data_IF_429427584686
#
_entry.id   IF_429427584686
#
_cell.length_a   1.000
_cell.length_b   1.000
_cell.length_c   1.000
_cell.angle_alpha   90.00
_cell.angle_beta   90.00
_cell.angle_gamma   90.00
#
_symmetry.space_group_name_H-M   'P 1'
#
loop_
_entity.id
_entity.type
_entity.pdbx_description
1 polymer ?
#
# COMPACT_ATOMS: atom_id res chain seq x y z
N UNK A 1 12.45 -26.11 -15.23
CA UNK A 1 13.37 -25.17 -16.10
C UNK A 1 12.18 -24.81 -17.33
N UNK A 2 12.60 -23.56 -17.22
CA UNK A 2 11.45 -22.91 -18.16
C UNK A 2 11.56 -21.75 -19.18
N UNK A 3 13.31 -21.64 -18.95
CA UNK A 3 13.83 -20.45 -19.98
C UNK A 3 15.06 -21.25 -20.62
N UNK A 4 15.28 -20.82 -21.35
CA UNK A 4 16.86 -21.44 -22.32
C UNK A 4 17.91 -20.62 -22.42
N UNK A 5 17.62 -19.26 -21.53
CA UNK A 5 18.95 -18.25 -21.34
C UNK A 5 17.99 -17.41 -20.71
N UNK A 6 19.09 -16.71 -19.42
CA UNK A 6 18.33 -15.68 -18.61
C UNK A 6 19.26 -14.74 -18.29
N UNK A 7 19.23 -13.48 -18.83
CA UNK A 7 19.73 -12.10 -18.28
C UNK A 7 19.53 -11.68 -17.17
N UNK A 8 20.88 -11.18 -16.60
CA UNK A 8 20.80 -10.65 -14.90
C UNK A 8 21.54 -9.02 -14.83
N UNK A 9 20.74 -7.98 -15.30
CA UNK A 9 21.66 -6.89 -14.98
C UNK A 9 21.60 -6.75 -13.87
N UNK A 10 22.91 -6.69 -13.06
CA UNK A 10 23.10 -5.76 -12.02
C UNK A 10 24.14 -4.37 -11.77
N UNK A 11 23.68 -3.21 -11.19
CA UNK A 11 23.91 -1.79 -11.31
C UNK A 11 25.33 -2.51 -10.26
N UNK A 12 26.42 -2.24 -11.18
CA UNK A 12 27.62 -2.11 -10.39
C UNK A 12 29.10 -1.28 -11.67
N UNK A 13 30.06 -0.84 -10.89
CA UNK A 13 30.88 -0.38 -11.85
C UNK A 13 32.35 -1.51 -11.86
N UNK A 14 32.89 -1.49 -13.08
CA UNK A 14 34.08 -2.46 -13.52
C UNK A 14 34.68 -2.98 -12.24
N UNK A 15 35.37 -2.00 -11.16
CA UNK A 15 36.15 -2.11 -10.56
C UNK A 15 35.52 -3.32 -9.38
N UNK A 16 34.48 -2.88 -9.02
CA UNK A 16 33.61 -3.63 -7.95
C UNK A 16 33.52 -5.35 -8.83
N UNK A 17 32.59 -5.26 -9.83
CA UNK A 17 32.31 -6.32 -10.36
C UNK A 17 33.43 -7.28 -10.42
N UNK A 18 34.79 -6.48 -10.83
CA UNK A 18 35.54 -8.07 -10.98
C UNK A 18 36.62 -7.77 -9.45
N UNK A 19 36.40 -7.18 -8.60
CA UNK A 19 37.00 -6.89 -7.65
C UNK A 19 36.84 -8.28 -6.79
N UNK A 20 37.77 -9.39 -6.04
CA UNK A 20 37.59 -9.96 -5.40
C UNK A 20 37.18 -9.88 -3.71
N UNK A 21 36.98 -8.77 -3.32
CA UNK A 21 36.45 -8.35 -1.95
C UNK A 21 35.86 -7.29 -2.17
N UNK A 22 34.61 -6.33 -1.85
CA UNK A 22 33.89 -4.95 -1.81
C UNK A 22 33.74 -5.55 -0.19
N UNK A 23 33.58 -3.88 0.66
CA UNK A 23 34.07 -3.68 2.05
C UNK A 23 32.15 -3.66 2.07
N UNK A 24 31.56 -4.08 3.41
CA UNK A 24 29.95 -3.48 3.48
C UNK A 24 29.76 -2.23 3.69
N UNK A 25 30.42 -0.98 3.44
CA UNK A 25 30.82 0.31 2.94
C UNK A 25 30.80 0.48 1.84
N UNK A 26 30.78 -0.28 0.78
CA UNK A 26 31.18 0.27 -0.97
C UNK A 26 29.67 0.36 -1.30
N UNK A 27 29.46 1.34 -2.66
CA UNK A 27 27.96 1.84 -2.96
C UNK A 27 27.47 0.26 -3.41
N UNK A 28 28.28 -0.69 -3.94
CA UNK A 28 28.02 -1.50 -4.70
C UNK A 28 28.02 -3.10 -3.69
N UNK A 29 27.78 -2.67 -2.59
CA UNK A 29 28.13 -4.22 -1.57
C UNK A 29 26.80 -4.85 -2.23
N UNK A 30 26.06 -4.93 -1.90
CA UNK A 30 24.60 -5.71 -2.46
C UNK A 30 24.40 -6.23 -3.45
N UNK A 31 24.61 -5.18 -4.82
CA UNK A 31 24.73 -5.70 -5.90
C UNK A 31 26.05 -7.29 -6.19
N UNK A 32 27.27 -6.41 -5.22
CA UNK A 32 28.35 -7.67 -5.00
C UNK A 32 27.57 -9.16 -4.74
N UNK A 33 27.05 -9.15 -3.82
CA UNK A 33 26.64 -9.78 -2.76
C UNK A 33 25.68 -10.77 -3.57
N UNK A 34 24.38 -10.35 -4.43
CA UNK A 34 23.35 -11.02 -5.33
C UNK A 34 24.27 -11.61 -6.21
N UNK A 35 25.62 -10.93 -6.83
CA UNK A 35 26.36 -11.51 -7.60
C UNK A 35 27.07 -13.16 -7.45
N UNK A 36 27.41 -12.76 -6.49
CA UNK A 36 28.00 -13.79 -5.38
C UNK A 36 26.97 -15.25 -4.90
N UNK A 37 26.25 -14.63 -4.93
CA UNK A 37 24.30 -15.80 -4.51
C UNK A 37 24.66 -16.16 -5.71
N UNK A 38 24.17 -15.55 -7.18
CA UNK A 38 23.73 -15.82 -8.31
C UNK A 38 24.99 -16.59 -9.15
N UNK A 39 26.33 -16.57 -8.94
CA UNK A 39 27.52 -18.06 -9.51
C UNK A 39 27.54 -18.62 -8.40
N UNK A 40 27.32 -18.72 -7.24
CA UNK A 40 27.13 -19.85 -6.35
C UNK A 40 25.99 -21.02 -7.03
N UNK A 41 24.57 -20.38 -7.39
CA UNK A 41 23.68 -20.96 -7.57
C UNK A 41 24.03 -21.66 -8.60
N UNK A 42 24.67 -21.13 -9.90
CA UNK A 42 25.04 -21.26 -11.14
C UNK A 42 25.78 -22.67 -10.92
N UNK A 43 26.68 -22.85 -10.67
CA UNK A 43 27.51 -23.84 -9.59
C UNK A 43 27.11 -24.65 -9.16
N UNK A 44 26.42 -24.68 -7.87
CA UNK A 44 25.15 -25.87 -8.17
C UNK A 44 24.53 -26.38 -9.10
N UNK A 45 24.07 -25.70 -9.48
CA UNK A 45 22.98 -25.62 -11.13
C UNK A 45 23.73 -26.52 -12.24
N UNK A 46 25.30 -26.21 -12.02
CA UNK A 46 26.05 -26.82 -13.43
C UNK A 46 25.50 -26.43 -14.19
N UNK A 47 25.60 -24.57 -14.29
CA UNK A 47 25.44 -24.12 -15.79
C UNK A 47 26.97 -22.90 -15.50
N UNK A 48 27.70 -22.90 -16.86
CA UNK A 48 28.55 -22.29 -17.15
C UNK A 48 27.87 -20.88 -17.37
N UNK A 49 27.93 -19.57 -16.94
CA UNK A 49 27.64 -18.35 -17.08
C UNK A 49 28.76 -18.23 -18.35
N UNK A 50 27.88 -16.93 -18.91
CA UNK A 50 28.36 -16.63 -20.17
C UNK A 50 29.25 -15.05 -19.77
N UNK A 51 30.25 -14.80 -20.33
CA UNK A 51 31.01 -13.53 -20.17
C UNK A 51 30.10 -12.47 -19.96
N UNK A 52 30.48 -11.67 -19.35
CA UNK A 52 29.88 -10.88 -19.02
C UNK A 52 29.88 -9.42 -19.94
N UNK A 53 28.82 -8.45 -20.48
CA UNK A 53 28.57 -7.57 -21.01
C UNK A 53 28.73 -6.18 -20.35
N UNK A 54 29.54 -5.61 -20.39
CA UNK A 54 29.73 -4.38 -19.67
C UNK A 54 28.86 -2.87 -20.34
N UNK A 55 28.36 -2.65 -19.64
CA UNK A 55 27.75 -1.06 -20.09
C UNK A 55 28.06 0.05 -19.63
N UNK A 56 29.33 0.39 -20.68
CA UNK A 56 30.72 1.59 -20.23
C UNK A 56 29.99 2.57 -20.65
N UNK A 57 29.04 2.95 -20.98
CA UNK A 57 28.25 4.27 -21.57
C UNK A 57 26.91 4.61 -21.16
N UNK A 58 26.89 5.75 -20.11
CA UNK A 58 25.50 6.11 -19.79
C UNK A 58 25.00 7.10 -20.26
N UNK A 59 23.85 6.26 -20.85
CA UNK A 59 22.79 7.47 -21.77
C UNK A 59 22.49 8.16 -21.13
N UNK A 60 22.16 8.41 -19.69
CA UNK A 60 21.07 9.12 -19.01
C UNK A 60 21.74 10.36 -18.53
N UNK A 61 23.48 10.33 -18.31
CA UNK A 61 24.01 11.38 -18.02
C UNK A 61 24.12 12.10 -19.26
N UNK A 62 23.20 13.05 -20.21
CA UNK A 62 23.63 13.91 -21.41
C UNK A 62 24.56 15.36 -21.15
N UNK A 63 24.99 15.55 -19.88
CA UNK A 63 25.94 16.99 -19.51
C UNK A 63 27.28 16.37 -18.61
N UNK A 64 28.42 16.73 -20.03
CA UNK A 64 29.57 16.67 -18.63
C UNK A 64 29.58 16.93 -17.37
N UNK A 65 28.47 17.89 -16.51
CA UNK A 65 28.37 18.17 -14.98
C UNK A 65 27.48 16.60 -14.70
N UNK A 66 26.85 16.38 -15.22
CA UNK A 66 25.67 15.04 -14.87
C UNK A 66 26.87 13.79 -14.92
N UNK A 67 27.85 13.68 -15.91
CA UNK A 67 28.87 12.68 -15.67
C UNK A 67 30.00 12.38 -14.60
N UNK A 68 29.91 13.82 -14.59
CA UNK A 68 31.46 14.30 -13.27
C UNK A 68 30.67 13.67 -12.33
N UNK A 69 29.33 14.65 -11.81
CA UNK A 69 28.50 14.23 -10.64
C UNK A 69 28.49 12.37 -10.49
N UNK A 70 28.66 11.32 -11.50
CA UNK A 70 28.21 9.96 -11.48
C UNK A 70 29.42 9.87 -11.44
N UNK A 71 30.56 10.10 -11.82
CA UNK A 71 31.34 9.41 -11.63
C UNK A 71 32.74 9.85 -10.56
N UNK A 72 32.59 11.18 -9.71
CA UNK A 72 32.86 11.71 -8.38
C UNK A 72 32.11 11.69 -7.33
N UNK A 73 31.02 11.27 -7.37
CA UNK A 73 30.07 11.08 -5.84
C UNK A 73 30.63 10.68 -5.14
N UNK A 74 31.09 9.14 -5.28
CA UNK A 74 31.45 8.11 -4.38
C UNK A 74 33.37 8.62 -4.38
N UNK A 75 33.93 9.21 -4.39
CA UNK A 75 35.52 9.63 -4.28
C UNK A 75 35.63 10.33 -3.64
N UNK A 76 36.34 10.04 -2.19
CA UNK A 76 37.22 11.03 -1.55
C UNK A 76 37.73 11.99 -1.69
N UNK A 77 38.63 11.93 -2.95
CA UNK A 77 38.76 13.45 -3.46
C UNK A 77 38.57 13.30 -4.66
N UNK A 78 37.39 14.85 -4.76
CA UNK A 78 36.46 15.25 -6.24
C UNK A 78 37.43 15.88 -6.69
N UNK A 79 37.34 15.99 -7.98
CA UNK A 79 37.71 17.00 -9.42
C UNK A 79 36.65 17.95 -9.44
N UNK A 80 36.92 19.27 -9.16
CA UNK A 80 36.72 20.40 -9.14
C UNK A 80 35.85 20.62 -10.47
N UNK A 81 34.66 20.48 -10.69
CA UNK A 81 34.28 20.25 -12.69
C UNK A 81 33.82 22.25 -12.34
N UNK A 82 33.71 21.85 -13.73
CA UNK A 82 33.52 23.48 -14.17
C UNK A 82 32.03 23.99 -13.80
N UNK A 83 31.65 25.51 -13.44
CA UNK A 83 30.22 25.64 -13.32
C UNK A 83 29.50 25.21 -14.01
N UNK A 84 28.21 24.39 -13.96
CA UNK A 84 27.62 23.81 -15.55
C UNK A 84 25.76 24.06 -15.00
N UNK A 85 25.34 24.67 -16.25
CA UNK A 85 23.90 25.22 -16.10
C UNK A 85 22.87 24.03 -15.69
N UNK A 86 23.95 22.96 -15.67
CA UNK A 86 22.72 21.59 -15.69
C UNK A 86 22.49 20.90 -13.88
N UNK A 87 22.88 21.59 -13.18
CA UNK A 87 22.85 20.92 -11.82
C UNK A 87 22.95 22.43 -10.97
N UNK A 88 21.56 21.89 -9.84
CA UNK A 88 21.26 23.70 -9.14
C UNK A 88 21.45 23.03 -7.52
N UNK A 89 21.84 23.30 -6.90
CA UNK A 89 21.55 23.17 -5.66
C UNK A 89 20.72 24.22 -4.39
N UNK A 90 19.53 24.50 -4.47
CA UNK A 90 19.27 25.42 -3.40
C UNK A 90 18.93 24.90 -2.00
N UNK A 91 18.99 26.17 -1.68
CA UNK A 91 18.97 26.00 0.23
C UNK A 91 17.02 26.80 0.52
N UNK A 92 16.57 25.95 1.32
CA UNK A 92 14.71 26.48 1.02
C UNK A 92 14.52 26.46 2.76
N UNK A 93 14.34 28.06 3.45
CA UNK A 93 14.16 27.86 4.78
C UNK A 93 12.79 26.63 5.56
N UNK A 94 12.20 26.16 4.54
CA UNK A 94 11.14 25.22 5.12
C UNK A 94 10.89 24.01 4.03
N UNK A 95 10.34 23.46 4.42
CA UNK A 95 9.80 22.05 3.39
C UNK A 95 8.64 22.70 2.39
N UNK A 96 7.98 23.22 3.05
CA UNK A 96 7.07 23.81 1.93
C UNK A 96 7.13 24.38 0.91
N UNK A 97 8.52 26.00 1.61
CA UNK A 97 9.50 26.65 0.67
C UNK A 97 9.95 26.08 -0.51
N UNK A 98 10.33 24.70 -0.17
CA UNK A 98 11.11 24.01 -1.32
C UNK A 98 10.04 23.29 -1.73
N UNK A 99 8.64 23.21 -2.07
CA UNK A 99 8.31 22.16 -2.96
C UNK A 99 7.47 23.86 -3.46
N UNK A 100 7.32 24.74 -3.36
CA UNK A 100 6.63 25.75 -3.90
C UNK A 100 8.32 26.24 -4.81
N UNK A 101 9.13 26.12 -4.76
CA UNK A 101 10.32 26.56 -5.39
C UNK A 101 10.24 25.89 -6.30
N UNK A 102 10.11 24.35 -6.42
CA UNK A 102 9.86 23.30 -7.16
C UNK A 102 8.55 23.78 -7.97
N UNK A 103 7.71 23.68 -7.56
CA UNK A 103 6.42 24.10 -8.52
C UNK A 103 6.61 25.24 -9.16
N UNK A 104 7.50 26.30 -8.95
CA UNK A 104 7.28 27.59 -9.36
C UNK A 104 8.52 27.15 -10.69
N UNK A 105 9.15 26.35 -10.68
CA UNK A 105 10.43 26.24 -11.28
C UNK A 105 9.58 25.34 -12.65
N UNK A 106 8.71 24.32 -12.26
CA UNK A 106 8.27 23.53 -13.14
C UNK A 106 7.32 23.78 -14.04
N UNK A 107 6.42 24.90 -13.71
CA UNK A 107 5.54 25.82 -13.99
C UNK A 107 6.57 26.68 -15.41
N UNK A 108 7.55 27.47 -15.26
CA UNK A 108 8.45 27.94 -15.75
C UNK A 108 9.03 27.05 -16.99
N UNK A 109 9.64 25.73 -16.70
CA UNK A 109 10.05 25.00 -17.60
C UNK A 109 9.24 24.34 -18.55
N UNK A 110 7.59 23.97 -18.72
CA UNK A 110 6.82 23.97 -19.36
C UNK A 110 6.25 25.31 -19.61
N UNK A 111 6.10 26.32 -19.63
CA UNK A 111 5.54 27.26 -20.17
C UNK A 111 6.59 28.18 -21.13
N UNK A 112 7.85 28.38 -20.75
CA UNK A 112 8.91 29.20 -20.93
C UNK A 112 9.69 28.02 -22.55
N UNK A 113 10.53 26.97 -21.83
CA UNK A 113 11.06 25.78 -22.52
C UNK A 113 9.89 24.64 -23.30
N UNK A 114 8.67 24.76 -22.87
CA UNK A 114 8.01 23.70 -23.73
C UNK A 114 7.71 22.43 -23.25
N UNK A 115 8.68 21.92 -22.28
CA UNK A 115 8.39 20.72 -21.63
C UNK A 115 7.73 20.38 -21.10
N UNK A 116 7.29 18.80 -21.37
CA UNK A 116 5.85 18.37 -20.68
C UNK A 116 6.06 18.15 -19.12
N UNK A 117 4.38 17.98 -18.44
CA UNK A 117 5.23 17.40 -17.26
C UNK A 117 5.29 16.08 -17.05
N UNK A 118 5.33 14.93 -17.41
CA UNK A 118 5.88 13.39 -17.74
C UNK A 118 7.36 13.74 -17.98
N UNK A 119 7.99 14.39 -18.69
CA UNK A 119 9.54 14.96 -18.54
C UNK A 119 9.98 15.44 -17.16
N UNK A 120 9.76 15.55 -16.22
CA UNK A 120 9.76 16.00 -14.96
C UNK A 120 9.74 15.43 -13.89
N UNK A 121 10.71 15.05 -12.96
CA UNK A 121 10.11 14.25 -11.97
C UNK A 121 10.69 14.96 -10.57
N UNK A 122 10.15 14.73 -9.66
CA UNK A 122 10.48 14.48 -8.11
C UNK A 122 10.40 13.51 -7.40
N UNK A 123 11.77 13.46 -6.88
CA UNK A 123 11.61 12.31 -5.65
C UNK A 123 12.50 12.85 -4.21
N UNK A 124 12.15 11.81 -3.33
CA UNK A 124 12.40 12.30 -2.23
C UNK A 124 13.18 11.38 -1.39
N UNK A 125 13.56 10.86 -0.23
CA UNK A 125 14.06 9.74 0.60
C UNK A 125 13.34 9.74 1.91
N UNK A 126 12.08 11.25 1.58
CA UNK A 126 11.06 10.95 2.85
C UNK A 126 9.67 11.73 2.64
N UNK A 127 9.43 10.40 1.24
CA UNK A 127 7.91 10.62 0.84
C UNK A 127 6.82 10.77 1.87
N UNK A 128 6.98 10.34 3.40
CA UNK A 128 5.67 10.63 4.52
C UNK A 128 5.88 11.67 4.66
N UNK A 129 6.38 12.91 5.13
CA UNK A 129 6.92 13.71 5.40
C UNK A 129 6.52 14.59 4.27
N UNK A 130 6.54 14.49 2.96
CA UNK A 130 6.38 15.25 1.74
C UNK A 130 5.14 15.46 1.10
N UNK A 131 4.54 13.95 1.40
CA UNK A 131 3.04 13.85 0.44
C UNK A 131 2.27 14.82 0.91
N UNK A 132 1.91 14.80 1.88
CA UNK A 132 0.62 15.68 1.93
C UNK A 132 0.74 17.21 1.55
N UNK A 133 1.72 18.03 1.79
CA UNK A 133 2.78 19.25 1.34
C UNK A 133 2.57 19.24 -0.19
N UNK A 134 3.06 18.02 -0.48
CA UNK A 134 3.13 18.00 -1.91
C UNK A 134 1.77 18.10 -3.22
N UNK A 135 1.19 17.37 -2.64
CA UNK A 135 0.13 16.93 -2.98
C UNK A 135 -1.04 18.41 -2.89
N UNK A 136 -1.37 19.23 -1.56
CA UNK A 136 -1.89 20.19 -1.37
C UNK A 136 -0.61 21.75 -2.38
N UNK A 137 -0.09 21.69 -2.03
CA UNK A 137 0.88 23.33 -3.28
C UNK A 137 0.79 22.40 -4.58
N UNK A 138 1.33 21.24 -5.17
CA UNK A 138 0.92 20.85 -6.68
C UNK A 138 -0.71 21.63 -6.89
N UNK A 139 -1.42 21.12 -6.44
CA UNK A 139 -2.69 21.17 -6.56
C UNK A 139 -3.22 22.98 -6.88
N UNK A 140 -2.96 23.61 -5.59
CA UNK A 140 -2.24 25.08 -5.67
C UNK A 140 -2.23 25.73 -6.98
N UNK A 141 -0.96 25.13 -7.81
CA UNK A 141 0.01 25.45 -8.62
C UNK A 141 -1.09 24.93 -10.22
N UNK A 142 -2.06 24.39 -9.60
CA UNK A 142 -2.73 23.16 -10.81
C UNK A 142 -1.71 22.58 -11.79
N UNK A 143 -0.55 21.77 -11.42
CA UNK A 143 -0.04 21.27 -11.57
C UNK A 143 -0.25 19.41 -11.41
N UNK A 144 -0.58 19.03 -12.73
CA UNK A 144 -0.85 17.75 -12.54
C UNK A 144 0.01 16.85 -12.04
N UNK A 145 -0.13 15.78 -11.15
CA UNK A 145 1.11 15.04 -10.56
C UNK A 145 0.45 13.85 -10.41
N UNK A 146 1.58 12.75 -10.71
CA UNK A 146 1.38 11.17 -10.10
C UNK A 146 1.98 11.18 -8.72
N UNK A 147 1.69 10.68 -7.85
CA UNK A 147 2.49 11.03 -6.19
C UNK A 147 2.63 8.85 -5.96
N UNK A 148 3.68 7.99 -6.52
CA UNK A 148 4.02 7.11 -6.46
C UNK A 148 4.39 6.77 -4.72
N UNK A 149 3.19 7.27 -4.17
CA UNK A 149 3.28 6.22 -2.55
C UNK A 149 1.97 5.10 -2.58
N UNK A 150 3.15 4.31 -2.03
CA UNK A 150 2.28 3.21 -0.88
C UNK A 150 1.57 4.02 -0.60
N UNK A 151 0.17 3.48 -1.03
CA UNK A 151 -1.17 3.75 0.37
C UNK A 151 -1.68 2.68 1.17
N UNK A 152 -1.02 2.71 2.29
CA UNK A 152 -1.72 1.54 3.32
C UNK A 152 -2.84 1.42 3.50
N UNK A 153 -2.99 -0.41 3.38
CA UNK A 153 -4.24 -0.36 2.96
C UNK A 153 -5.07 -0.59 4.02
N UNK A 154 -4.77 0.03 5.70
CA UNK A 154 -5.36 -0.30 6.37
C UNK A 154 -6.65 0.41 6.85
N UNK A 155 -6.54 2.11 6.51
CA UNK A 155 -8.28 2.13 6.48
C UNK A 155 -9.15 2.49 5.34
N UNK A 156 -8.75 0.86 4.56
CA UNK A 156 -9.90 0.99 3.42
C UNK A 156 -11.07 -0.11 3.94
N UNK A 157 -12.31 0.27 3.94
CA UNK A 157 -13.24 -0.22 4.06
C UNK A 157 -13.10 -1.94 4.42
N UNK A 158 -12.59 -2.42 3.09
CA UNK A 158 -12.62 -4.07 3.28
C UNK A 158 -11.67 -4.83 4.25
N UNK A 159 -10.48 -4.10 3.99
CA UNK A 159 -9.95 -4.19 5.21
C UNK A 159 -10.14 -3.98 6.97
N UNK A 160 -10.81 -2.84 6.89
CA UNK A 160 -11.63 -2.09 8.63
C UNK A 160 -12.92 -3.45 8.67
N UNK A 161 -13.59 -3.76 7.98
CA UNK A 161 -14.70 -4.58 8.36
C UNK A 161 -14.04 -6.16 8.53
N UNK A 162 -12.95 -6.40 8.06
CA UNK A 162 -12.25 -7.88 8.28
C UNK A 162 -11.54 -7.55 9.34
N UNK A 163 -10.86 -6.60 10.12
CA UNK A 163 -9.68 -6.50 11.17
C UNK A 163 -11.01 -6.81 12.26
N UNK A 164 -11.95 -5.62 12.02
CA UNK A 164 -12.72 -5.28 13.38
C UNK A 164 -13.90 -6.94 13.11
N UNK A 165 -14.10 -7.40 12.38
CA UNK A 165 -14.40 -9.17 12.70
C UNK A 165 -14.00 -9.84 13.21
N UNK A 166 -12.60 -10.22 12.89
CA UNK A 166 -11.75 -10.81 13.74
C UNK A 166 -11.62 -10.40 15.27
N UNK A 167 -11.79 -8.72 15.31
CA UNK A 167 -12.09 -8.54 16.84
C UNK A 167 -13.42 -8.87 17.84
N UNK A 168 -14.19 -8.70 16.96
CA UNK A 168 -15.63 -9.36 16.80
C UNK A 168 -15.17 -10.86 17.88
N UNK A 169 -14.96 -11.56 17.15
CA UNK A 169 -14.65 -12.76 17.48
C UNK A 169 -13.48 -13.40 18.61
N UNK A 170 -12.60 -12.71 18.41
CA UNK A 170 -11.81 -12.68 19.37
C UNK A 170 -12.05 -11.99 20.87
N UNK A 171 -12.98 -10.90 21.08
CA UNK A 171 -13.06 -9.86 22.00
C UNK A 171 -14.37 -10.30 22.12
N UNK A 172 -15.28 -11.04 21.80
CA UNK A 172 -16.47 -11.54 21.92
C UNK A 172 -17.68 -9.88 21.93
N UNK A 173 -17.70 -9.76 20.59
CA UNK A 173 -18.68 -8.74 20.92
C UNK A 173 -18.46 -7.37 21.14
N UNK A 174 -17.16 -6.77 21.24
CA UNK A 174 -16.48 -5.66 21.60
C UNK A 174 -17.70 -4.51 21.18
N UNK A 175 -18.14 -3.39 21.47
CA UNK A 175 -18.63 -2.03 21.33
C UNK A 175 -17.36 -1.52 20.03
N UNK A 176 -16.61 -1.03 20.41
CA UNK A 176 -15.49 -0.60 19.16
C UNK A 176 -15.91 -1.54 18.31
N UNK A 177 -15.59 -2.73 18.11
CA UNK A 177 -15.16 -3.95 16.81
C UNK A 177 -16.62 -4.02 16.28
N UNK A 178 -17.76 -3.84 16.70
CA UNK A 178 -19.08 -4.45 16.22
C UNK A 178 -19.17 -2.84 15.23
N UNK A 179 -19.43 -1.41 15.85
CA UNK A 179 -19.55 -0.46 15.12
C UNK A 179 -18.52 -0.08 14.26
N UNK A 180 -16.92 -0.46 14.57
CA UNK A 180 -16.19 -0.59 13.20
C UNK A 180 -16.52 -1.12 12.13
N UNK A 181 -16.93 -2.40 12.37
CA UNK A 181 -17.56 -3.54 11.86
C UNK A 181 -18.53 -2.88 11.00
N UNK A 182 -19.91 -2.43 11.25
CA UNK A 182 -20.80 -1.68 10.81
C UNK A 182 -20.81 -0.73 10.01
N UNK A 183 -19.57 0.40 10.18
CA UNK A 183 -19.41 1.52 10.00
C UNK A 183 -18.48 1.76 9.24
N UNK A 184 -18.17 0.28 8.54
CA UNK A 184 -17.16 0.22 7.79
C UNK A 184 -17.88 0.63 5.91
N UNK A 185 -19.35 0.39 5.65
CA UNK A 185 -20.09 0.49 4.66
C UNK A 185 -20.40 -0.32 3.82
N UNK A 186 -19.54 -1.69 4.27
CA UNK A 186 -20.40 -3.21 3.55
C UNK A 186 -20.86 -3.96 4.28
N UNK A 187 -21.45 -3.35 5.53
CA UNK A 187 -22.50 -4.33 6.16
C UNK A 187 -23.90 -3.83 5.03
N UNK A 188 -24.59 -4.96 6.22
CA UNK A 188 -26.26 -5.21 5.21
C UNK A 188 -27.38 -3.79 5.92
N UNK A 189 -26.85 -3.03 6.59
CA UNK A 189 -27.56 -2.20 7.27
C UNK A 189 -27.08 -0.71 6.75
N UNK A 190 -28.54 0.05 7.03
CA UNK A 190 -27.94 1.55 6.44
C UNK A 190 -27.22 2.41 7.41
N UNK A 191 -27.00 3.65 7.05
CA UNK A 191 -26.58 4.25 8.24
C UNK A 191 -27.34 4.58 9.10
N UNK A 192 -28.78 4.66 8.86
CA UNK A 192 -29.68 5.44 9.74
C UNK A 192 -29.96 4.14 10.67
N UNK A 193 -30.38 2.81 10.21
CA UNK A 193 -29.83 1.68 10.95
C UNK A 193 -28.94 1.41 11.78
N UNK A 194 -28.16 1.83 11.19
CA UNK A 194 -26.95 1.69 12.71
C UNK A 194 -27.02 2.52 13.85
N UNK A 195 -27.33 3.56 13.13
CA UNK A 195 -27.72 4.58 14.41
C UNK A 195 -28.72 4.36 15.48
N UNK A 196 -29.78 3.81 14.73
CA UNK A 196 -30.86 3.17 15.78
C UNK A 196 -30.35 1.84 16.88
N UNK A 197 -29.93 0.97 15.90
CA UNK A 197 -28.91 0.11 16.69
C UNK A 197 -27.81 0.54 18.28
N UNK A 198 -27.11 1.57 17.36
CA UNK A 198 -26.04 1.98 18.61
C UNK A 198 -26.44 2.85 19.19
N UNK A 199 -27.85 3.42 19.22
CA UNK A 199 -28.42 4.09 20.42
C UNK A 199 -28.82 3.28 21.34
N UNK A 200 -29.65 1.74 20.89
CA UNK A 200 -30.04 0.74 21.62
C UNK A 200 -29.00 0.50 22.65
N UNK A 201 -27.85 0.13 21.65
CA UNK A 201 -26.61 -0.63 22.38
C UNK A 201 -26.42 0.15 22.98
N UNK A 202 -25.89 0.99 22.80
CA UNK A 202 -25.27 2.13 24.26
C UNK A 202 -25.77 2.55 25.40
N UNK A 203 -27.51 2.83 25.05
CA UNK A 203 -28.58 2.75 26.39
C UNK A 203 -28.88 1.70 26.91
N UNK A 204 -28.55 0.64 26.70
CA UNK A 204 -28.38 -0.90 27.19
C UNK A 204 -27.21 -1.47 27.91
N UNK A 205 -26.12 -1.08 27.32
CA UNK A 205 -24.74 -1.66 28.07
C UNK A 205 -25.01 -2.56 26.90
N UNK A 206 -25.14 -2.78 25.80
CA UNK A 206 -25.19 -4.11 25.21
C UNK A 206 -23.73 -5.02 24.81
N UNK A 207 -23.24 -6.16 25.00
CA UNK A 207 -21.90 -6.21 25.03
C UNK A 207 -21.86 -7.63 24.95
N UNK A 208 -20.78 -8.52 24.30
CA UNK A 208 -20.32 -9.98 24.66
C UNK A 208 -21.96 -10.69 24.29
N UNK A 209 -21.57 -11.76 25.06
CA UNK A 209 -22.82 -13.18 25.24
C UNK A 209 -24.43 -12.67 24.80
N UNK A 210 -24.56 -11.02 25.10
CA UNK A 210 -25.75 -10.32 25.18
C UNK A 210 -26.33 -9.95 23.55
N UNK A 211 -25.73 -10.11 23.05
CA UNK A 211 -25.84 -10.06 21.38
C UNK A 211 -26.40 -11.16 21.02
N UNK A 212 -25.93 -12.44 21.35
CA UNK A 212 -25.90 -13.75 20.51
C UNK A 212 -27.34 -14.56 21.68
N UNK A 213 -28.11 -13.31 22.02
CA UNK A 213 -29.68 -14.00 22.82
C UNK A 213 -30.37 -14.04 22.34
N UNK A 214 -31.26 -15.08 22.33
CA UNK A 214 -32.65 -15.38 21.51
C UNK A 214 -33.77 -13.38 21.12
N UNK A 215 -33.48 -13.18 22.27
CA UNK A 215 -34.42 -11.69 22.11
C UNK A 215 -34.06 -10.51 22.95
N UNK A 216 -33.91 -9.77 22.89
CA UNK A 216 -33.72 -8.55 23.29
C UNK A 216 -34.77 -7.82 23.99
N UNK A 217 -34.97 -7.64 25.56
CA UNK A 217 -36.17 -7.13 25.83
C UNK A 217 -35.83 -5.68 26.97
N UNK A 218 -34.89 -4.98 26.28
CA UNK A 218 -34.30 -4.08 27.27
C UNK A 218 -35.20 -2.68 26.94
N UNK A 219 -35.51 -1.89 27.80
CA UNK A 219 -36.15 -0.94 27.79
C UNK A 219 -37.96 -0.91 26.94
N UNK A 220 -38.18 -2.36 27.08
CA UNK A 220 -39.68 -2.38 26.57
C UNK A 220 -40.70 -1.50 26.72
N UNK A 221 -40.74 -1.16 28.13
CA UNK A 221 -41.37 -0.34 28.76
C UNK A 221 -41.19 1.50 28.53
N UNK A 222 -40.13 1.65 28.20
CA UNK A 222 -39.80 3.05 28.20
C UNK A 222 -40.06 3.21 26.37
N UNK A 223 -39.59 2.22 25.53
CA UNK A 223 -39.18 2.61 24.04
C UNK A 223 -40.78 1.94 23.24
N UNK A 224 -41.26 1.16 24.07
CA UNK A 224 -42.52 0.32 23.50
C UNK A 224 -41.93 -0.90 22.98
N UNK A 225 -43.01 -1.98 22.84
CA UNK A 225 -42.42 -3.45 22.18
C UNK A 225 -42.12 -3.56 20.81
N UNK A 226 -43.20 -2.42 19.54
CA UNK A 226 -43.10 -2.35 18.06
C UNK A 226 -41.03 -1.79 18.24
N UNK A 227 -40.95 -0.98 19.02
CA UNK A 227 -39.24 -0.22 18.89
C UNK A 227 -38.45 -1.17 19.02
N UNK A 228 -38.51 -2.27 20.29
CA UNK A 228 -37.65 -3.40 20.77
C UNK A 228 -37.53 -4.17 19.20
N UNK A 229 -38.67 -4.83 18.78
CA UNK A 229 -39.02 -5.86 17.74
C UNK A 229 -37.70 -5.27 16.49
N UNK A 230 -38.14 -3.95 16.39
CA UNK A 230 -37.58 -3.42 15.06
C UNK A 230 -36.08 -3.39 15.30
N UNK A 231 -35.29 -3.23 16.47
CA UNK A 231 -34.03 -3.42 16.82
C UNK A 231 -33.63 -4.83 17.06
N UNK A 232 -34.26 -5.71 17.25
CA UNK A 232 -34.37 -6.98 17.13
C UNK A 232 -34.40 -7.49 15.57
N UNK A 233 -34.69 -7.15 14.85
CA UNK A 233 -34.52 -7.52 13.64
C UNK A 233 -33.40 -7.02 12.90
N UNK A 234 -33.06 -5.44 13.03
CA UNK A 234 -31.60 -5.12 12.93
C UNK A 234 -30.45 -6.22 13.58
N UNK A 235 -30.43 -6.52 14.83
CA UNK A 235 -29.68 -7.70 15.25
C UNK A 235 -29.62 -8.29 14.74
N UNK A 236 -30.76 -9.34 14.28
CA UNK A 236 -30.69 -10.31 13.22
C UNK A 236 -30.39 -10.42 12.19
N UNK A 237 -30.26 -8.95 11.11
CA UNK A 237 -29.74 -9.11 10.14
C UNK A 237 -28.32 -9.20 10.04
N UNK A 238 -27.72 -8.40 11.21
CA UNK A 238 -26.43 -8.13 11.57
C UNK A 238 -25.81 -9.89 11.34
N UNK A 239 -26.54 -10.16 12.50
CA UNK A 239 -25.70 -11.88 13.32
C UNK A 239 -25.99 -12.99 11.96
N UNK A 240 -26.96 -12.60 11.39
CA UNK A 240 -26.91 -13.93 10.11
C UNK A 240 -25.53 -14.29 9.21
N UNK A 241 -25.33 -13.33 9.18
CA UNK A 241 -23.94 -13.06 8.40
C UNK A 241 -22.16 -13.94 9.23
N UNK A 242 -22.79 -13.80 10.16
CA UNK A 242 -21.86 -14.56 11.29
C UNK A 242 -22.03 -16.58 11.70
N UNK A 243 -23.13 -16.72 11.27
CA UNK A 243 -23.68 -17.89 11.51
C UNK A 243 -22.41 -18.82 10.99
N UNK A 244 -21.95 -18.82 10.13
CA UNK A 244 -20.61 -20.01 9.73
C UNK A 244 -19.57 -19.89 10.13
N UNK A 245 -19.20 -18.81 11.23
CA UNK A 245 -18.26 -18.43 11.92
C UNK A 245 -18.45 -18.80 12.90
N UNK A 246 -19.37 -18.72 13.89
CA UNK A 246 -20.08 -18.98 15.23
C UNK A 246 -20.01 -20.22 15.35
N UNK A 247 -20.19 -21.07 14.30
CA UNK A 247 -20.32 -22.05 14.27
C UNK A 247 -19.11 -22.88 14.36
N UNK A 248 -17.81 -22.61 14.34
CA UNK A 248 -16.41 -22.87 14.52
C UNK A 248 -16.13 -23.02 16.12
N UNK A 249 -14.99 -23.31 16.70
CA UNK A 249 -14.65 -24.09 17.90
C UNK A 249 -14.28 -22.44 18.24
N UNK A 250 -15.25 -22.05 19.44
CA UNK A 250 -14.44 -20.78 19.76
C UNK A 250 -13.24 -20.53 20.41
N UNK A 251 -12.99 -22.00 21.41
CA UNK A 251 -12.17 -21.67 22.34
C UNK A 251 -10.60 -23.11 21.81
N UNK A 252 -10.95 -23.56 21.24
CA UNK A 252 -10.19 -24.92 20.94
C UNK A 252 -9.44 -24.77 19.51
N UNK A 253 -8.32 -24.94 19.51
CA UNK A 253 -7.64 -24.70 18.57
C UNK A 253 -8.24 -25.80 16.83
N UNK A 254 -8.32 -25.38 15.84
CA UNK A 254 -8.77 -25.76 14.64
C UNK A 254 -8.36 -25.38 13.32
N UNK A 255 -8.29 -26.30 12.07
CA UNK A 255 -7.31 -25.81 11.02
C UNK A 255 -8.14 -24.18 10.84
N UNK A 256 -6.61 -24.03 10.23
CA UNK A 256 -7.11 -22.39 9.65
C UNK A 256 -7.96 -22.39 8.11
N UNK A 257 -8.09 -23.92 7.47
CA UNK A 257 -8.99 -23.59 6.63
C UNK A 257 -10.38 -23.97 6.59
N UNK A 258 -10.53 -24.58 7.32
CA UNK A 258 -12.06 -23.92 8.04
C UNK A 258 -12.54 -22.44 8.52
N UNK A 259 -11.52 -22.05 9.13
CA UNK A 259 -11.80 -20.53 9.09
C UNK A 259 -11.85 -19.70 8.32
N UNK A 260 -10.90 -19.79 7.10
CA UNK A 260 -11.10 -19.25 6.06
C UNK A 260 -12.49 -19.54 4.82
N UNK A 261 -12.52 -20.45 5.13
CA UNK A 261 -14.04 -21.25 4.33
C UNK A 261 -15.29 -20.47 4.98
N UNK A 262 -15.13 -20.27 6.19
CA UNK A 262 -16.16 -19.29 7.04
C UNK A 262 -16.40 -17.99 6.71
N UNK A 263 -15.20 -17.04 6.58
CA UNK A 263 -14.77 -16.19 6.59
C UNK A 263 -15.46 -15.62 5.33
N UNK A 264 -14.89 -16.58 3.60
CA UNK A 264 -15.37 -16.08 2.48
C UNK A 264 -16.98 -16.43 2.66
N UNK A 265 -17.31 -17.63 3.20
CA UNK A 265 -18.83 -17.39 3.59
C UNK A 265 -19.65 -16.31 3.60
N UNK A 266 -18.82 -15.67 4.79
CA UNK A 266 -19.84 -14.18 5.05
C UNK A 266 -19.62 -13.23 4.70
N UNK A 267 -18.38 -13.03 3.83
CA UNK A 267 -18.22 -12.04 2.60
C UNK A 267 -19.18 -12.01 1.60
N UNK A 268 -19.48 -13.60 1.03
CA UNK A 268 -20.33 -13.61 0.25
C UNK A 268 -21.74 -13.38 0.80
N UNK A 269 -22.19 -13.66 1.44
CA UNK A 269 -23.38 -13.20 2.44
C UNK A 269 -23.72 -11.42 2.90
N UNK A 270 -22.38 -10.82 2.84
CA UNK A 270 -22.57 -9.83 2.85
C UNK A 270 -22.45 -9.11 0.94
N UNK A 271 -22.05 -9.29 0.16
CA UNK A 271 -22.27 -9.14 -1.10
C UNK A 271 -20.79 -8.18 -1.36
N UNK A 272 -20.06 -8.14 -0.21
CA UNK A 272 -19.07 -7.38 -0.37
C UNK A 272 -18.38 -7.02 -1.78
N UNK A 273 -18.24 -8.04 -2.27
CA UNK A 273 -17.51 -8.02 -4.03
C UNK A 273 -18.16 -7.40 -4.91
N UNK A 274 -19.50 -7.16 -4.91
CA UNK A 274 -20.16 -6.70 -5.71
C UNK A 274 -20.38 -4.74 -5.08
N UNK A 275 -20.71 -4.92 -3.67
CA UNK A 275 -20.59 -3.51 -3.59
C UNK A 275 -19.34 -2.51 -3.72
N UNK A 276 -18.35 -3.38 -3.83
CA UNK A 276 -17.06 -2.91 -4.00
C UNK A 276 -16.75 -2.31 -6.02
N UNK A 277 -17.46 -3.25 -6.08
CA UNK A 277 -17.47 -3.05 -7.92
C UNK A 277 -18.33 -1.96 -8.15
N UNK A 278 -19.62 -1.88 -7.43
CA UNK A 278 -20.63 -1.00 -7.33
C UNK A 278 -20.00 0.53 -7.02
N UNK A 279 -19.46 0.63 -6.16
CA UNK A 279 -18.24 1.46 -5.54
C UNK A 279 -17.50 2.13 -6.71
N UNK A 280 -16.68 1.27 -7.55
CA UNK A 280 -15.42 1.61 -8.69
C UNK A 280 -15.98 2.06 -9.51
N UNK A 281 -17.60 1.61 -10.02
CA UNK A 281 -18.32 1.86 -11.34
C UNK A 281 -18.60 3.52 -10.73
N UNK A 282 -19.05 3.70 -9.69
CA UNK A 282 -19.51 4.97 -9.40
C UNK A 282 -18.63 5.94 -9.21
N UNK A 283 -17.64 5.74 -8.69
CA UNK A 283 -16.23 6.53 -8.49
C UNK A 283 -15.56 6.54 -10.26
N UNK A 284 -15.60 5.91 -11.14
CA UNK A 284 -15.46 5.94 -12.58
C UNK A 284 -16.63 6.80 -13.12
N UNK A 285 -17.92 6.89 -12.69
CA UNK A 285 -19.04 7.86 -13.18
C UNK A 285 -18.40 9.78 -12.65
N UNK A 286 -18.04 9.50 -11.68
CA UNK A 286 -17.68 10.76 -10.96
C UNK A 286 -15.87 11.32 -11.57
N UNK A 287 -15.75 10.74 -12.59
CA UNK A 287 -14.00 10.91 -12.63
C UNK A 287 -13.19 10.35 -11.74
N UNK A 288 -13.33 10.12 -10.89
CA UNK A 288 -12.25 9.66 -9.81
C UNK A 288 -12.13 8.28 -10.16
N UNK A 289 -10.97 8.12 -11.43
CA UNK A 289 -10.37 6.97 -11.54
C UNK A 289 -9.23 6.17 -10.48
N UNK A 290 -8.73 7.19 -9.82
CA UNK A 290 -7.90 6.50 -8.59
C UNK A 290 -8.49 6.00 -7.72
N UNK A 291 -9.55 6.53 -7.58
CA UNK A 291 -10.34 5.82 -6.17
C UNK A 291 -10.98 4.33 -6.55
N UNK A 292 -11.67 4.84 -8.08
CA UNK A 292 -12.24 3.27 -9.02
C UNK A 292 -11.32 2.39 -8.93
N UNK A 293 -10.26 2.64 -9.43
CA UNK A 293 -8.94 1.27 -9.34
C UNK A 293 -8.77 0.99 -8.06
N UNK A 294 -8.56 1.72 -7.10
CA UNK A 294 -8.43 1.43 -5.39
C UNK A 294 -9.66 0.13 -5.04
N UNK A 295 -10.36 0.43 -5.37
CA UNK A 295 -11.89 -0.63 -4.86
C UNK A 295 -11.66 -1.96 -5.87
N UNK A 296 -11.37 -1.84 -7.38
CA UNK A 296 -10.40 -3.09 -8.21
C UNK A 296 -9.84 -3.97 -7.19
N UNK A 297 -8.59 -3.28 -6.19
CA UNK A 297 -7.88 -3.90 -6.92
C UNK A 297 -7.60 -4.30 -4.86
N UNK A 298 -8.49 -3.76 -4.36
CA UNK A 298 -8.32 -4.18 -2.83
C UNK A 298 -8.56 -5.73 -2.57
N UNK A 299 -10.00 -6.36 -3.47
CA UNK A 299 -10.67 -7.18 -3.42
C UNK A 299 -9.68 -8.01 -3.96
N UNK A 300 -8.47 -7.97 -4.62
CA UNK A 300 -7.62 -9.33 -5.14
C UNK A 300 -6.76 -9.10 -4.03
N UNK A 301 -6.19 -7.98 -3.53
CA UNK A 301 -4.97 -8.33 -2.51
C UNK A 301 -5.44 -9.05 -1.36
N UNK A 302 -7.01 -8.84 -0.59
CA UNK A 302 -7.10 -9.36 0.60
C UNK A 302 -7.51 -11.01 -0.09
N UNK A 303 -8.04 -11.46 -1.13
CA UNK A 303 -7.54 -12.86 -1.56
C UNK A 303 -6.32 -13.58 -1.47
N UNK A 304 -5.75 -12.44 -2.36
CA UNK A 304 -3.82 -13.39 -2.68
C UNK A 304 -3.29 -13.20 -0.83
N UNK A 305 -3.87 -12.50 0.02
CA UNK A 305 -3.65 -12.64 1.60
C UNK A 305 -4.49 -14.32 1.87
N UNK A 306 -5.43 -14.28 2.04
CA UNK A 306 -6.03 -15.55 2.16
C UNK A 306 -5.41 -16.74 1.93
N UNK A 307 -5.15 -16.72 0.28
CA UNK A 307 -4.39 -17.80 -0.63
C UNK A 307 -3.66 -18.03 0.08
N UNK A 308 -2.87 -16.96 0.18
CA UNK A 308 -1.33 -17.83 0.65
C UNK A 308 -1.30 -17.97 2.19
N UNK A 309 -1.98 -17.48 2.87
CA UNK A 309 -2.27 -17.89 4.52
C UNK A 309 -2.78 -19.35 4.10
N UNK A 310 -3.64 -19.69 3.58
CA UNK A 310 -4.19 -20.73 3.01
C UNK A 310 -3.02 -21.95 2.83
N UNK A 311 -2.52 -21.79 1.84
CA UNK A 311 -1.51 -22.58 1.15
C UNK A 311 -0.11 -22.92 2.07
N UNK A 312 0.46 -21.94 3.40
CA UNK A 312 1.41 -21.89 4.59
C UNK A 312 0.66 -22.79 4.98
N UNK A 313 -0.36 -22.08 6.08
CA UNK A 313 -1.25 -22.80 6.91
C UNK A 313 -2.14 -23.51 7.31
N UNK A 314 -3.12 -23.48 6.23
CA UNK A 314 -4.64 -24.11 6.31
C UNK A 314 -4.60 -25.00 6.95
N UNK A 315 -3.84 -25.97 6.99
CA UNK A 315 -3.59 -27.17 7.50
C UNK A 315 -3.15 -27.44 9.07
N UNK A 316 -2.66 -26.39 9.34
CA UNK A 316 -2.39 -25.97 10.93
C UNK A 316 -3.40 -25.69 11.79
N UNK A 317 -3.22 -26.33 13.04
CA UNK A 317 -4.60 -26.17 14.15
C UNK A 317 -4.16 -25.04 14.82
N UNK A 318 -4.59 -23.73 14.66
CA UNK A 318 -4.63 -22.50 15.13
C UNK A 318 -6.12 -21.85 16.14
N UNK A 319 -5.66 -21.46 16.99
CA UNK A 319 -6.43 -20.84 18.18
C UNK A 319 -7.21 -19.52 16.92
N UNK A 320 -8.47 -18.99 17.38
CA UNK A 320 -8.66 -17.66 16.88
C UNK A 320 -8.12 -16.43 17.39
N UNK A 321 -7.39 -15.92 18.48
CA UNK A 321 -6.47 -15.06 18.32
C UNK A 321 -5.11 -15.24 17.75
N UNK A 322 -4.64 -16.59 17.49
CA UNK A 322 -3.87 -16.42 16.68
C UNK A 322 -3.75 -16.37 15.09
N UNK A 323 -5.11 -16.86 14.54
CA UNK A 323 -5.48 -17.06 13.26
C UNK A 323 -5.83 -15.33 13.21
N UNK A 324 -6.41 -14.53 13.93
CA UNK A 324 -6.41 -13.30 14.02
C UNK A 324 -5.20 -12.39 13.68
N UNK A 325 -4.05 -12.46 14.65
CA UNK A 325 -2.89 -12.04 14.46
C UNK A 325 -1.85 -12.45 12.92
N UNK A 326 -2.28 -13.49 12.79
CA UNK A 326 -1.41 -13.67 11.32
C UNK A 326 -2.03 -12.70 10.29
N UNK A 327 -2.96 -12.93 10.38
CA UNK A 327 -4.12 -12.22 9.07
C UNK A 327 -4.24 -11.10 9.10
N UNK A 328 -4.36 -10.04 9.97
CA UNK A 328 -4.04 -8.64 10.29
C UNK A 328 -2.30 -8.33 10.09
N UNK A 329 -1.62 -8.76 10.55
CA UNK A 329 0.01 -8.96 10.11
C UNK A 329 -0.44 -9.11 8.53
N UNK A 330 -0.84 -10.06 7.91
CA UNK A 330 -0.72 -9.91 6.44
C UNK A 330 -1.62 -8.49 5.66
N UNK A 331 -2.57 -8.38 6.44
CA UNK A 331 -3.66 -7.18 5.77
C UNK A 331 -2.81 -6.00 6.06
N UNK A 332 -1.97 -5.71 6.94
CA UNK A 332 -1.16 -4.54 7.24
C UNK A 332 -0.13 -4.01 6.08
N UNK A 333 0.46 -5.73 6.10
CA UNK A 333 1.77 -5.59 4.71
C UNK A 333 1.37 -5.39 3.32
N UNK A 334 -0.15 -5.56 3.16
CA UNK A 334 -0.80 -4.92 2.10
C UNK A 334 -0.65 -3.66 1.91
N UNK A 335 0.06 -3.46 -0.10
CA UNK A 335 -0.32 -1.89 0.04
C UNK A 335 -0.37 -2.14 -1.36
N UNK A 336 -1.26 -0.97 -1.67
CA UNK A 336 -2.10 -0.81 -2.98
C UNK A 336 -0.89 -0.07 -4.01
N UNK A 337 -0.52 -0.49 -5.32
CA UNK A 337 0.26 -0.03 -6.32
C UNK A 337 -0.83 1.01 -6.85
N UNK A 338 0.08 2.36 -6.55
CA UNK A 338 -1.00 2.70 -8.09
C UNK A 338 -0.86 3.41 -9.39
N UNK A 339 -1.55 3.30 -10.44
CA UNK A 339 -1.10 3.06 -11.64
C UNK A 339 -1.23 4.55 -12.57
N UNK A 340 0.39 5.11 -12.70
CA UNK A 340 0.57 6.24 -13.31
C UNK A 340 -1.04 6.20 -14.00
N UNK A 341 -1.46 7.46 -14.15
CA UNK A 341 -2.28 8.12 -15.10
C UNK A 341 -1.68 8.27 -16.59
N UNK A 342 -2.24 7.71 -17.76
CA UNK A 342 -1.63 7.73 -19.17
C UNK A 342 -1.90 9.37 -19.61
N UNK A 343 -1.99 9.99 -18.96
CA UNK A 343 -2.21 11.72 -18.91
C UNK A 343 -0.84 12.40 -18.47
N UNK A 344 -0.28 12.81 -19.83
CA UNK A 344 1.17 14.07 -18.89
C UNK A 344 0.93 14.97 -17.94
N UNK A 345 1.58 14.06 -16.59
CA UNK A 345 1.28 14.39 -15.47
C UNK A 345 3.07 14.26 -15.16
N UNK A 346 3.15 14.98 -13.55
CA UNK A 346 4.65 15.50 -12.98
C UNK A 346 4.86 14.06 -12.26
N UNK A 347 5.99 13.32 -12.27
CA UNK A 347 6.37 12.46 -11.96
C UNK A 347 6.54 12.76 -10.04
N UNK A 348 6.06 11.88 -9.16
CA UNK A 348 6.50 11.98 -7.98
C UNK A 348 6.87 10.60 -6.88
N UNK A 349 7.77 10.25 -6.72
CA UNK A 349 8.42 9.40 -6.26
C UNK A 349 9.16 9.25 -5.78
N UNK A 350 9.62 7.76 -4.76
CA UNK A 350 10.53 7.89 -3.72
C UNK A 350 11.76 7.64 -4.32
N UNK A 351 13.06 8.28 -3.92
CA UNK A 351 14.27 7.79 -4.85
C UNK A 351 14.95 6.21 -4.86
N UNK A 352 14.96 5.55 -3.77
CA UNK A 352 15.21 3.85 -3.75
C UNK A 352 14.11 3.25 -4.94
N UNK A 353 12.83 3.48 -4.93
CA UNK A 353 12.01 2.66 -5.35
C UNK A 353 11.21 2.92 -7.04
N UNK A 354 11.75 4.71 -7.20
CA UNK A 354 10.51 5.15 -8.28
C UNK A 354 11.64 4.98 -9.56
N UNK A 355 10.99 4.11 -10.31
CA UNK A 355 11.28 4.01 -12.21
C UNK A 355 11.05 4.96 -12.81
N UNK A 356 12.10 6.07 -12.73
CA UNK A 356 11.91 7.26 -14.08
C UNK A 356 12.46 6.75 -15.04
N UNK A 357 11.61 6.82 -16.37
CA UNK A 357 11.99 6.69 -17.83
C UNK A 357 11.60 7.92 -18.26
N UNK A 358 12.70 8.30 -18.96
CA UNK A 358 12.87 10.06 -19.97
C UNK A 358 12.43 10.98 -19.22
N UNK A 359 13.11 11.00 -18.13
CA UNK A 359 13.00 12.02 -17.71
C UNK A 359 13.85 13.10 -18.31
N UNK A 360 13.50 14.67 -18.25
CA UNK A 360 14.43 15.42 -18.69
C UNK A 360 15.07 16.59 -17.75
N UNK A 361 13.90 16.62 -16.44
CA UNK A 361 13.90 17.11 -15.12
C UNK A 361 14.46 16.79 -13.83
N UNK A 362 15.20 17.08 -13.16
CA UNK A 362 15.01 16.29 -11.61
C UNK A 362 15.00 16.82 -10.78
N UNK A 363 13.92 17.15 -9.91
CA UNK A 363 14.36 17.71 -8.62
C UNK A 363 14.22 16.58 -7.40
N UNK A 364 15.24 17.20 -6.46
CA UNK A 364 15.72 15.70 -5.42
C UNK A 364 14.99 16.85 -4.18
N UNK A 365 14.53 16.67 -3.35
CA UNK A 365 13.74 17.28 -2.37
C UNK A 365 14.49 16.55 -0.94
N UNK A 366 14.56 17.25 -0.15
CA UNK A 366 15.20 16.34 1.41
C UNK A 366 16.56 16.44 1.47
N UNK A 367 17.02 16.81 0.75
CA UNK A 367 18.91 16.88 0.94
C UNK A 367 19.10 17.19 1.94
N UNK A 368 18.85 17.16 3.02
CA UNK A 368 19.55 17.62 4.45
C UNK A 368 20.94 16.86 4.99
N UNK A 369 21.36 17.38 5.91
CA UNK A 369 22.17 16.83 7.01
C UNK A 369 21.08 16.02 7.95
N UNK A 370 21.31 14.46 7.86
CA UNK A 370 20.36 13.57 8.81
C UNK A 370 20.85 11.73 8.77
#
# INVERSE_FOLDING_TARGET
>A
QLSAQVNITLPMDKNSFYGAFLPPSAPFYEPYLTKKKLLALAEELQLAPVPPTLLEKNFRAETDALRNLEQEYFHSFFRKAPLAESVHVVACPSLQEEIRFAAGKILRLVREEGLRFRQIAIVTNAMEAYEKSLRGILEEYEIPCFIDARRETTAHPLVTLLTSLLDILVYDFKYEAVFSYLKSGLSLLSTEEIDILENYVLAYGIKGWKWRQDTWDYGIQREGAEAVDAVNALRDRVLAPFAPLLALPQKKAFPLREFLQALLSHLEQLHAAETLDDWAQSATAAGNLNKAEEYRQIWQLVMDVLEKADAILGKEELTLEEMAKILKAGLEKCSMGVIPPTADCLLIGDIERSRLPEIKYLFVLGVNEG
#
